data_IF_670924869744
#
_entry.id   IF_670924869744
#
_cell.length_a   1.000
_cell.length_b   1.000
_cell.length_c   1.000
_cell.angle_alpha   90.00
_cell.angle_beta   90.00
_cell.angle_gamma   90.00
#
_symmetry.space_group_name_H-M   'P 1'
#
loop_
_entity.id
_entity.type
_entity.pdbx_description
1 polymer ?
#
# COMPACT_ATOMS: atom_id res chain seq x y z
N UNK A 1 21.38 5.88 15.54
CA UNK A 1 21.86 6.76 14.38
C UNK A 1 21.80 6.09 13.30
N UNK A 2 20.83 5.83 11.86
CA UNK A 2 20.84 5.52 10.79
C UNK A 2 19.63 6.25 10.13
N UNK A 3 20.68 7.27 9.66
CA UNK A 3 19.78 7.92 8.39
C UNK A 3 19.78 7.41 7.33
N UNK A 4 18.39 7.13 6.87
CA UNK A 4 18.09 6.44 5.51
C UNK A 4 16.94 7.49 5.11
N UNK A 5 17.87 8.56 4.17
CA UNK A 5 17.05 8.92 2.66
C UNK A 5 15.32 9.69 2.67
N UNK A 6 15.73 11.07 2.50
CA UNK A 6 14.97 11.56 2.14
C UNK A 6 14.70 11.79 0.89
N UNK A 7 13.17 10.39 0.20
CA UNK A 7 12.98 10.80 -0.94
C UNK A 7 11.17 10.92 -0.63
N UNK A 8 10.36 12.06 -1.12
CA UNK A 8 9.77 13.03 -1.01
C UNK A 8 7.91 12.14 -0.54
N UNK A 9 7.73 12.29 0.55
CA UNK A 9 7.02 11.33 1.47
C UNK A 9 5.21 12.25 1.70
N UNK A 10 4.26 12.20 1.28
CA UNK A 10 3.22 12.92 0.40
C UNK A 10 2.17 12.57 -0.04
N UNK A 11 1.52 13.30 -0.58
CA UNK A 11 0.20 12.99 -1.45
C UNK A 11 0.51 12.54 -3.16
N UNK A 12 1.62 12.36 -3.42
CA UNK A 12 2.29 12.31 -4.42
C UNK A 12 2.88 10.54 -4.42
N UNK A 13 3.22 10.27 -3.34
CA UNK A 13 3.39 8.72 -3.01
C UNK A 13 2.21 7.77 -2.86
N UNK A 14 0.95 8.59 -1.74
CA UNK A 14 -0.54 7.68 -2.38
C UNK A 14 -0.96 7.60 -2.94
N UNK A 15 -1.39 8.67 -4.30
CA UNK A 15 -1.33 8.45 -5.39
C UNK A 15 -0.49 7.54 -5.81
N UNK A 16 0.50 7.28 -6.14
CA UNK A 16 1.30 6.25 -6.74
C UNK A 16 1.03 4.82 -6.22
N UNK A 17 1.24 4.86 -4.83
CA UNK A 17 0.23 3.50 -4.75
C UNK A 17 -1.03 3.09 -5.03
N UNK A 18 -2.11 4.08 -5.05
CA UNK A 18 -3.75 3.86 -5.68
C UNK A 18 -3.39 3.49 -6.88
N UNK A 19 -2.86 4.30 -7.75
CA UNK A 19 -2.40 4.13 -9.49
C UNK A 19 -2.11 2.66 -9.55
N UNK A 20 -0.97 1.85 -8.69
CA UNK A 20 -0.75 0.46 -8.69
C UNK A 20 -1.73 -0.45 -8.19
N UNK A 21 -2.60 -0.17 -7.57
CA UNK A 21 -3.61 -0.93 -6.78
C UNK A 21 -4.91 -1.17 -7.57
N UNK A 22 -5.17 0.31 -8.17
CA UNK A 22 -6.13 0.04 -9.65
C UNK A 22 -5.80 -0.59 -10.69
N UNK A 23 -4.50 -1.45 -11.02
CA UNK A 23 -4.20 -2.73 -11.64
C UNK A 23 -4.64 -3.41 -11.60
N UNK A 24 -5.39 -4.13 -10.49
CA UNK A 24 -5.82 -5.22 -9.83
C UNK A 24 -7.28 -5.26 -10.10
N UNK A 25 -7.81 -4.30 -10.43
CA UNK A 25 -8.89 -4.62 -10.84
C UNK A 25 -10.12 -3.35 -10.12
N UNK A 26 -11.51 -3.57 -10.75
CA UNK A 26 -12.42 -2.43 -9.97
C UNK A 26 -12.92 -3.38 -8.29
N UNK A 27 -12.74 -2.81 -7.37
CA UNK A 27 -13.34 -3.46 -5.93
C UNK A 27 -14.30 -2.39 -5.26
N UNK A 28 -15.35 -2.35 -5.61
CA UNK A 28 -16.35 -1.55 -4.87
C UNK A 28 -16.02 -1.00 -3.81
N UNK A 29 -15.51 -1.41 -2.96
CA UNK A 29 -14.89 -1.29 -1.58
C UNK A 29 -13.29 -1.07 -1.90
N UNK A 30 -12.54 -0.74 -2.29
CA UNK A 30 -11.21 -0.86 -2.49
C UNK A 30 -10.46 -0.31 -1.37
N UNK A 31 -11.00 0.33 -0.24
CA UNK A 31 -10.17 0.68 0.88
C UNK A 31 -10.93 0.44 1.95
N UNK A 32 -10.36 0.41 3.20
CA UNK A 32 -11.18 0.47 4.67
C UNK A 32 -10.00 1.17 5.62
N UNK A 33 -10.69 2.53 6.78
CA UNK A 33 -10.50 2.62 7.31
C UNK A 33 -10.45 2.33 8.68
N UNK A 34 -9.19 1.98 9.56
CA UNK A 34 -9.97 1.77 10.73
C UNK A 34 -8.81 2.08 11.80
N UNK A 35 -8.70 3.07 12.91
CA UNK A 35 -8.25 3.69 13.45
C UNK A 35 -6.67 4.70 12.98
N UNK A 36 -5.24 3.95 12.83
CA UNK A 36 -4.26 4.41 12.46
C UNK A 36 -4.05 3.39 11.13
N UNK A 37 -4.41 3.14 10.33
CA UNK A 37 -4.86 2.34 9.44
C UNK A 37 -5.58 2.20 8.28
N UNK A 38 -4.69 2.36 6.88
CA UNK A 38 -5.31 2.73 5.58
C UNK A 38 -4.86 0.87 4.88
N UNK A 39 -6.00 0.53 5.08
CA UNK A 39 -6.08 -1.24 4.28
C UNK A 39 -6.58 -0.93 3.09
N UNK A 40 -6.57 -1.41 1.82
CA UNK A 40 -6.47 -1.80 0.70
C UNK A 40 -6.51 -3.30 0.25
N UNK A 41 -8.07 -3.31 -0.03
CA UNK A 41 -8.59 -4.70 -0.56
C UNK A 41 -8.07 -5.32 -2.12
N UNK A 42 -6.74 -5.59 -1.77
CA UNK A 42 -6.10 -6.31 -3.10
C UNK A 42 -5.21 -7.29 -2.57
N UNK A 43 -5.48 -8.55 -2.85
CA UNK A 43 -4.72 -9.98 -2.59
C UNK A 43 -3.30 -10.13 -2.38
N UNK A 44 -2.60 -9.79 -2.52
CA UNK A 44 -1.15 -9.81 -2.18
C UNK A 44 -0.43 -10.94 -3.01
N UNK A 45 -1.12 -12.18 -3.26
CA UNK A 45 -0.99 -13.39 -4.17
C UNK A 45 -1.04 -13.47 -5.28
N UNK A 46 -1.87 -12.00 -5.90
CA UNK A 46 -1.90 -11.36 -7.32
C UNK A 46 -1.07 -10.52 -7.56
N UNK A 47 -0.07 -10.05 -6.66
CA UNK A 47 0.54 -8.56 -6.99
C UNK A 47 1.89 -9.82 -7.21
N UNK A 48 2.66 -9.06 -8.51
CA UNK A 48 4.21 -9.67 -8.74
C UNK A 48 5.32 -9.13 -7.48
N UNK A 49 6.46 -9.34 -7.64
CA UNK A 49 7.12 -8.96 -6.58
C UNK A 49 7.82 -7.47 -7.12
N UNK A 50 7.77 -7.32 -7.78
CA UNK A 50 8.61 -5.61 -8.17
C UNK A 50 7.48 -4.48 -7.71
N UNK A 51 6.35 -4.89 -7.95
CA UNK A 51 5.36 -4.05 -7.29
C UNK A 51 5.14 -4.04 -5.60
N UNK A 52 5.17 -4.92 -5.35
CA UNK A 52 5.06 -5.31 -3.83
C UNK A 52 6.45 -4.88 -3.13
N UNK A 53 7.72 -4.75 -3.97
CA UNK A 53 8.81 -4.07 -3.10
C UNK A 53 9.02 -2.36 -3.56
N UNK A 54 8.08 -2.16 -4.46
CA UNK A 54 7.74 -0.59 -4.33
C UNK A 54 6.24 0.09 -3.18
N UNK A 55 5.47 -0.86 -3.56
CA UNK A 55 4.29 -0.43 -2.10
C UNK A 55 5.12 -0.76 -0.76
N UNK A 56 5.88 -1.59 -0.67
CA UNK A 56 6.70 -1.68 0.64
C UNK A 56 7.39 -0.52 1.07
N UNK A 57 8.32 0.35 -0.27
CA UNK A 57 9.01 1.93 0.06
C UNK A 57 7.53 2.54 -0.17
N UNK A 58 7.00 2.23 -0.68
CA UNK A 58 5.53 3.82 -0.61
C UNK A 58 4.76 3.59 0.92
N UNK A 59 5.27 2.34 1.79
CA UNK A 59 4.52 2.46 3.38
C UNK A 59 3.16 1.47 3.39
N UNK A 60 3.27 0.47 2.22
CA UNK A 60 2.25 -0.23 2.12
C UNK A 60 2.45 -1.73 2.47
N UNK A 61 2.46 -2.58 3.50
CA UNK A 61 2.72 -3.86 3.79
C UNK A 61 1.38 -4.89 3.89
N UNK A 62 2.05 -6.39 3.16
CA UNK A 62 1.10 -7.58 2.75
C UNK A 62 0.89 -7.63 4.20
N UNK A 63 -0.47 -8.06 4.40
CA UNK A 63 -0.95 -8.94 5.55
C UNK A 63 -1.15 -9.92 5.73
N UNK A 64 -0.19 -10.67 6.22
CA UNK A 64 0.15 -12.03 5.61
C UNK A 64 -0.71 -13.42 6.39
N UNK A 65 -1.66 -12.32 7.08
CA UNK A 65 -2.74 -13.38 7.22
C UNK A 65 -4.29 -12.81 6.90
N UNK A 66 -4.26 -12.17 5.63
CA UNK A 66 -5.45 -11.30 4.78
C UNK A 66 -4.91 -11.02 3.32
N UNK A 67 -6.14 -10.98 2.33
CA UNK A 67 -5.91 -10.54 1.18
C UNK A 67 -6.03 -8.93 0.81
N UNK A 68 -5.30 -8.62 1.59
CA UNK A 68 -5.06 -6.78 1.62
C UNK A 68 -3.74 -6.34 1.85
N UNK A 69 -3.31 -5.52 1.86
CA UNK A 69 -2.09 -4.47 2.52
C UNK A 69 -2.70 -3.22 3.08
N UNK A 70 -1.72 -3.17 4.10
CA UNK A 70 -2.03 -1.79 4.98
C UNK A 70 -1.14 -0.86 5.26
N UNK A 71 -1.49 0.21 5.46
CA UNK A 71 -0.17 1.24 5.78
C UNK A 71 -0.89 2.29 7.18
N UNK A 72 0.46 2.34 7.71
CA UNK A 72 -0.19 2.75 8.97
C UNK A 72 1.05 4.40 8.20
N UNK A 73 1.05 4.61 7.57
CA UNK A 73 1.52 6.22 6.83
C UNK A 73 0.53 6.58 6.43
N UNK A 74 -0.56 6.46 5.54
CA UNK A 74 -1.60 7.31 5.22
C UNK A 74 -2.79 6.26 6.14
N UNK A 75 -3.36 5.98 6.85
CA UNK A 75 -3.94 5.87 7.95
C UNK A 75 -2.94 6.09 9.46
#
# INVERSE_FOLDING_TARGET
MSELVGEGYGFASLIEALTIFQSYGEVAWPTHCEHDELAVCVDPAKVPEGHKQRLHVLGFEPVSSSDHFVSYRFG
#
